data_IF_262049055632
#
_entry.id   IF_262049055632
#
_cell.length_a   1.000
_cell.length_b   1.000
_cell.length_c   1.000
_cell.angle_alpha   90.00
_cell.angle_beta   90.00
_cell.angle_gamma   90.00
#
_symmetry.space_group_name_H-M   'P 1'
#
loop_
_entity.id
_entity.type
_entity.pdbx_description
1 polymer ?
#
# COMPACT_ATOMS: atom_id res chain seq x y z
N UNK A 1 -12.06 12.14 -10.65
CA UNK A 1 -11.55 10.85 -9.68
C UNK A 1 -12.63 10.80 -8.72
N UNK A 2 -12.46 9.05 -8.72
CA UNK A 2 -13.82 8.72 -7.81
C UNK A 2 -13.45 8.80 -6.15
N UNK A 3 -14.28 8.92 -5.27
CA UNK A 3 -14.12 8.96 -4.06
C UNK A 3 -13.49 8.17 -3.28
N UNK A 4 -12.40 8.41 -2.35
CA UNK A 4 -12.50 6.91 -1.66
C UNK A 4 -13.66 6.73 -0.28
N UNK A 5 -13.97 5.48 -0.49
CA UNK A 5 -15.09 5.07 0.39
C UNK A 5 -14.44 4.44 1.36
N UNK A 6 -15.59 4.17 2.87
CA UNK A 6 -15.13 3.31 3.65
C UNK A 6 -15.40 1.51 3.28
N UNK A 7 -16.03 1.18 1.51
CA UNK A 7 -16.09 0.31 1.23
C UNK A 7 -14.42 -0.54 0.22
N UNK A 8 -14.00 0.58 -0.25
CA UNK A 8 -12.68 0.16 -0.33
C UNK A 8 -11.75 -0.43 0.50
N UNK A 9 -11.94 -0.19 1.87
CA UNK A 9 -10.63 -0.44 3.00
C UNK A 9 -11.58 -1.83 3.41
N UNK A 10 -12.96 -1.66 3.32
CA UNK A 10 -13.66 -3.45 3.70
C UNK A 10 -12.94 -4.32 2.86
N UNK A 11 -13.19 -4.17 1.17
CA UNK A 11 -12.54 -4.93 0.15
C UNK A 11 -11.02 -5.25 0.01
N UNK A 12 -10.43 -3.60 0.67
CA UNK A 12 -9.01 -4.37 0.82
C UNK A 12 -8.28 -5.03 2.05
N UNK A 13 -9.00 -5.34 2.75
CA UNK A 13 -8.84 -5.85 3.80
C UNK A 13 -9.04 -7.17 4.20
N UNK A 14 -10.32 -7.51 3.06
CA UNK A 14 -10.67 -8.74 2.85
C UNK A 14 -9.18 -9.32 1.58
N UNK A 15 -8.90 -8.37 1.38
CA UNK A 15 -8.02 -9.09 -0.25
C UNK A 15 -6.25 -9.56 0.49
N UNK A 16 -5.92 -8.49 1.59
CA UNK A 16 -5.11 -8.66 2.48
C UNK A 16 -4.99 -9.95 3.13
N UNK A 17 -6.05 -10.43 4.06
CA UNK A 17 -6.87 -11.50 4.46
C UNK A 17 -7.12 -12.94 3.55
N UNK A 18 -7.22 -12.65 2.49
CA UNK A 18 -7.50 -13.89 1.78
C UNK A 18 -6.14 -14.89 1.71
N UNK A 19 -6.25 -15.72 1.98
CA UNK A 19 -4.95 -16.58 2.41
C UNK A 19 -4.41 -16.97 1.10
N UNK A 20 -4.94 -16.96 -0.23
CA UNK A 20 -4.41 -17.52 -1.45
C UNK A 20 -3.82 -16.26 -1.97
N UNK A 21 -3.78 -15.19 -1.47
CA UNK A 21 -3.39 -14.06 -1.93
C UNK A 21 -1.76 -14.02 -1.21
N UNK A 22 -1.33 -14.47 -0.54
CA UNK A 22 -0.06 -15.19 0.14
C UNK A 22 0.34 -12.85 0.43
N UNK A 23 -0.50 -12.75 1.07
CA UNK A 23 0.34 -11.36 1.57
C UNK A 23 1.41 -11.28 2.46
N UNK A 24 2.31 -10.50 2.72
CA UNK A 24 3.35 -10.80 3.13
C UNK A 24 3.08 -10.32 4.67
N UNK A 25 2.31 -9.46 5.00
CA UNK A 25 1.96 -8.47 6.70
C UNK A 25 -0.12 -8.53 6.59
N UNK A 26 -0.57 -10.29 6.75
CA UNK A 26 -2.18 -10.20 6.98
C UNK A 26 -1.91 -9.91 8.58
N UNK A 27 -0.92 -10.24 9.35
CA UNK A 27 -0.86 -9.77 10.78
C UNK A 27 -1.31 -8.75 11.37
N UNK A 28 -0.65 -7.71 10.65
CA UNK A 28 -1.31 -6.56 11.23
C UNK A 28 -2.94 -6.24 11.31
N UNK A 29 -3.84 -6.87 10.50
CA UNK A 29 -5.05 -7.13 10.76
C UNK A 29 -5.43 -8.09 11.85
N UNK A 30 -4.57 -8.84 12.26
CA UNK A 30 -5.25 -9.77 13.11
C UNK A 30 -5.79 -9.46 14.48
N UNK A 31 -5.93 -8.33 14.80
CA UNK A 31 -6.25 -7.71 15.88
C UNK A 31 -7.49 -6.84 16.17
N UNK A 32 -8.36 -7.40 14.37
CA UNK A 32 -9.56 -7.39 13.92
C UNK A 32 -10.19 -8.79 13.97
N UNK A 33 -11.58 -8.79 15.11
CA UNK A 33 -12.56 -9.62 15.19
C UNK A 33 -12.12 -10.34 13.93
N UNK A 34 -12.25 -11.94 14.45
CA UNK A 34 -12.29 -12.95 13.40
C UNK A 34 -11.07 -12.99 12.32
N UNK A 35 -10.46 -11.68 11.92
CA UNK A 35 -9.74 -11.88 11.02
C UNK A 35 -8.72 -12.95 10.74
N UNK A 36 -8.17 -13.01 11.53
CA UNK A 36 -7.29 -14.24 11.79
C UNK A 36 -7.52 -15.48 11.44
N UNK A 37 -8.56 -16.19 11.94
CA UNK A 37 -9.73 -17.43 11.85
C UNK A 37 -10.15 -17.25 10.27
N UNK A 38 -10.58 -15.84 9.72
CA UNK A 38 -10.84 -15.81 7.79
C UNK A 38 -9.57 -16.14 7.49
N UNK A 39 -8.33 -15.37 7.46
CA UNK A 39 -7.20 -15.65 7.17
C UNK A 39 -6.45 -17.28 7.18
N UNK A 40 -6.69 -18.00 8.36
CA UNK A 40 -6.46 -19.10 8.63
C UNK A 40 -7.35 -20.14 7.76
N UNK A 41 -8.88 -19.93 7.15
CA UNK A 41 -9.88 -20.32 6.91
C UNK A 41 -10.68 -21.21 7.21
N UNK A 42 -10.69 -21.03 8.90
CA UNK A 42 -11.69 -21.58 9.86
C UNK A 42 -12.90 -20.71 9.60
N UNK A 43 -12.50 -19.67 9.49
CA UNK A 43 -14.18 -19.04 9.17
C UNK A 43 -13.72 -18.19 7.56
N UNK A 44 -14.93 -18.95 6.70
CA UNK A 44 -14.75 -18.78 5.09
C UNK A 44 -15.65 -17.17 5.01
N UNK A 45 -16.84 -17.02 5.56
CA UNK A 45 -17.78 -15.45 5.51
C UNK A 45 -17.10 -14.57 6.06
N UNK A 46 -16.79 -13.69 4.71
CA UNK A 46 -15.96 -12.10 5.48
C UNK A 46 -16.79 -11.29 5.83
N UNK A 47 -17.97 -11.45 6.07
CA UNK A 47 -18.68 -10.85 6.98
C UNK A 47 -19.06 -10.85 8.68
N UNK A 48 -18.28 -11.91 8.64
CA UNK A 48 -17.73 -12.39 10.10
C UNK A 48 -16.78 -11.45 10.35
N UNK A 49 -15.53 -11.29 10.30
CA UNK A 49 -14.62 -10.56 10.10
C UNK A 49 -15.34 -8.80 10.67
N UNK A 50 -14.57 -8.21 11.79
CA UNK A 50 -15.00 -6.93 12.43
C UNK A 50 -14.72 -5.87 12.21
N UNK A 51 -14.71 -5.98 10.42
CA UNK A 51 -14.77 -4.46 9.76
C UNK A 51 -15.89 -4.20 8.88
N UNK A 52 -16.73 -3.19 8.75
CA UNK A 52 -18.42 -2.64 8.04
C UNK A 52 -18.12 -1.38 7.86
N UNK A 53 -18.70 -1.13 6.55
CA UNK A 53 -18.88 0.12 5.77
C UNK A 53 -19.76 0.40 6.50
N UNK A 54 -20.19 1.43 7.08
CA UNK A 54 -21.40 1.82 7.65
C UNK A 54 -22.24 3.14 7.07
N UNK A 55 -21.30 3.86 6.18
CA UNK A 55 -21.73 4.88 4.87
C UNK A 55 -20.65 4.70 3.95
N UNK A 56 -20.71 5.78 3.21
CA UNK A 56 -19.41 5.71 2.48
C UNK A 56 -17.72 6.48 2.63
N UNK A 57 -18.74 7.20 3.92
CA UNK A 57 -17.19 8.00 5.15
C UNK A 57 -17.16 7.59 6.61
N UNK A 58 -18.25 6.24 6.78
CA UNK A 58 -17.75 6.06 8.74
C UNK A 58 -17.52 4.20 8.43
N UNK A 59 -16.70 4.06 8.42
CA UNK A 59 -15.43 2.69 8.45
C UNK A 59 -15.85 2.24 9.59
N UNK A 60 -16.70 0.86 10.43
CA UNK A 60 -17.00 0.79 11.65
C UNK A 60 -15.77 -0.58 11.82
N UNK A 61 -15.03 -0.36 13.03
CA UNK A 61 -13.73 -1.67 13.25
C UNK A 61 -14.19 -2.85 14.59
N UNK A 62 -14.69 -3.60 14.79
CA UNK A 62 -14.45 -4.25 16.56
C UNK A 62 -12.67 -4.66 16.32
N UNK A 63 -12.32 -4.92 17.36
CA UNK A 63 -11.40 -5.16 18.04
C UNK A 63 -11.85 -6.79 18.63
N UNK A 64 -10.41 -7.85 18.60
CA UNK A 64 -11.03 -8.63 19.20
C UNK A 64 -10.50 -8.78 21.14
N UNK A 65 -9.66 -7.35 21.36
CA UNK A 65 -9.14 -7.21 22.60
C UNK A 65 -9.21 -5.67 22.39
N UNK A 66 -8.79 -5.15 23.69
CA UNK A 66 -8.82 -3.47 23.77
C UNK A 66 -7.35 -3.80 23.33
N UNK A 67 -7.03 -3.17 22.35
CA UNK A 67 -5.74 -2.56 21.42
C UNK A 67 -5.14 -0.72 21.30
N UNK A 68 -4.43 -0.74 22.53
CA UNK A 68 -4.34 0.64 22.45
C UNK A 68 -3.65 1.55 20.69
N UNK A 69 -3.01 0.97 20.75
CA UNK A 69 -2.04 1.25 19.43
C UNK A 69 -2.44 0.98 18.32
N UNK A 70 -3.85 0.27 18.12
CA UNK A 70 -4.54 -0.32 16.62
C UNK A 70 -4.43 1.01 15.31
N UNK A 71 -4.50 2.12 16.41
CA UNK A 71 -4.77 3.43 15.47
C UNK A 71 -2.95 3.15 14.48
N UNK A 72 -2.23 3.36 15.51
CA UNK A 72 -0.74 3.34 14.65
C UNK A 72 -0.79 2.59 13.92
N UNK A 73 -1.25 0.91 14.10
CA UNK A 73 -0.88 0.29 13.09
C UNK A 73 -1.88 0.54 11.54
N UNK A 74 -2.28 1.63 11.38
CA UNK A 74 -3.16 2.06 10.52
C UNK A 74 -2.58 3.16 9.70
N UNK A 75 -1.44 2.98 9.90
CA UNK A 75 -0.44 3.65 9.32
C UNK A 75 0.65 2.80 8.36
N UNK A 76 0.62 1.76 8.92
CA UNK A 76 1.63 0.67 7.88
C UNK A 76 0.84 0.12 6.55
N UNK A 77 1.28 0.18 5.45
CA UNK A 77 0.88 0.22 3.69
C UNK A 77 0.01 -0.94 3.50
N UNK A 78 0.16 -1.98 4.38
CA UNK A 78 -1.05 -2.90 4.12
C UNK A 78 -1.97 -2.70 4.78
N UNK A 79 -2.40 -1.63 5.33
CA UNK A 79 -3.72 -1.42 5.88
C UNK A 79 -4.57 -0.38 4.85
N UNK A 80 -3.99 0.39 3.65
CA UNK A 80 -4.36 1.19 2.51
C UNK A 80 -5.49 0.35 1.69
N UNK A 81 -6.21 1.44 1.58
CA UNK A 81 -7.07 0.96 0.64
C UNK A 81 -6.40 0.67 -1.21
N UNK A 82 -7.11 -0.19 -2.04
CA UNK A 82 -6.61 0.11 -3.06
C UNK A 82 -7.95 -0.33 -3.76
N UNK A 83 -7.57 0.55 -4.95
CA UNK A 83 -8.85 0.26 -6.00
C UNK A 83 -9.35 -0.97 -6.77
N UNK A 84 -10.58 -1.13 -5.76
CA UNK A 84 -11.15 -2.44 -6.23
C UNK A 84 -11.26 -2.62 -7.75
N UNK A 85 -12.34 -1.71 -8.43
CA UNK A 85 -12.10 -2.06 -9.94
C UNK A 85 -11.07 -1.92 -10.53
N UNK A 86 -10.26 -1.27 -10.28
CA UNK A 86 -8.29 -1.77 -11.10
C UNK A 86 -7.66 -3.29 -10.92
N UNK A 87 -7.98 -3.22 -9.61
CA UNK A 87 -7.55 -4.68 -9.24
C UNK A 87 -8.13 -5.70 -10.28
N UNK A 88 -9.54 -5.68 -10.43
CA UNK A 88 -10.32 -6.88 -10.49
C UNK A 88 -10.49 -6.57 -11.87
N UNK A 89 -10.39 -5.50 -12.54
CA UNK A 89 -10.08 -5.48 -14.15
C UNK A 89 -8.73 -5.99 -15.20
N UNK A 90 -7.88 -6.12 -13.96
CA UNK A 90 -6.22 -7.02 -14.37
C UNK A 90 -6.44 -8.12 -13.81
N UNK A 91 -7.23 -8.75 -12.70
CA UNK A 91 -6.79 -10.02 -12.15
C UNK A 91 -7.93 -10.28 -11.16
N UNK A 92 -8.01 -11.25 -10.08
CA UNK A 92 -8.61 -11.59 -9.40
C UNK A 92 -8.51 -10.92 -7.55
N UNK A 93 -8.79 -10.75 -6.92
CA UNK A 93 -9.26 -10.84 -5.28
C UNK A 93 -7.62 -11.44 -4.54
N UNK A 94 -7.35 -12.29 -5.57
CA UNK A 94 -6.23 -13.29 -4.59
C UNK A 94 -4.93 -13.64 -5.72
N UNK A 95 -4.86 -12.89 -7.06
CA UNK A 95 -3.79 -12.60 -7.89
C UNK A 95 -2.89 -11.73 -7.51
N UNK A 96 -1.76 -12.17 -6.83
CA UNK A 96 -0.47 -11.72 -6.85
C UNK A 96 0.10 -11.18 -7.56
N UNK A 97 0.00 -11.30 -9.11
CA UNK A 97 0.87 -11.21 -10.48
C UNK A 97 -0.07 -9.93 -10.92
N UNK A 98 -1.44 -9.43 -10.50
CA UNK A 98 -1.98 -8.71 -11.45
C UNK A 98 -1.62 -7.93 -12.19
N UNK A 99 -1.76 -7.41 -13.13
CA UNK A 99 -0.84 -6.00 -13.64
C UNK A 99 -1.32 -4.87 -13.49
N UNK A 100 -2.55 -5.04 -12.52
CA UNK A 100 -3.14 -3.19 -11.88
C UNK A 100 -2.02 -2.70 -10.93
N UNK A 101 -1.18 -2.87 -10.79
CA UNK A 101 0.33 -2.00 -10.41
C UNK A 101 1.41 -1.39 -11.54
N UNK A 102 0.85 -1.98 -12.91
CA UNK A 102 1.52 -1.43 -13.88
C UNK A 102 1.86 0.09 -14.13
N UNK A 103 2.41 0.91 -14.62
CA UNK A 103 2.24 2.02 -15.57
C UNK A 103 1.12 1.92 -16.34
N UNK A 104 0.42 3.27 -16.27
CA UNK A 104 -0.67 3.42 -16.86
C UNK A 104 -2.20 2.51 -16.33
N UNK A 105 -2.18 1.51 -15.19
CA UNK A 105 -2.94 0.70 -14.95
C UNK A 105 -3.48 1.46 -13.50
N UNK A 106 -2.19 1.44 -12.89
CA UNK A 106 -2.07 2.16 -11.46
C UNK A 106 -2.68 3.00 -11.14
N UNK A 107 -3.81 2.72 -9.97
CA UNK A 107 -4.62 4.18 -10.03
C UNK A 107 -4.26 4.11 -8.12
N UNK A 108 -3.91 5.58 -7.86
CA UNK A 108 -3.44 5.83 -6.43
C UNK A 108 -4.39 7.35 -5.92
N UNK A 109 -5.01 7.13 -4.78
CA UNK A 109 -4.93 8.97 -3.47
C UNK A 109 -3.81 9.37 -3.31
N UNK A 110 -2.84 9.41 -3.83
CA UNK A 110 -1.80 9.41 -2.95
C UNK A 110 -1.11 10.97 -3.72
N UNK A 111 -0.03 11.69 -3.23
CA UNK A 111 0.50 12.91 -4.11
C UNK A 111 1.50 12.68 -5.67
N UNK A 112 1.61 11.43 -5.63
CA UNK A 112 2.54 11.01 -6.46
C UNK A 112 1.47 9.81 -7.67
N UNK A 113 1.33 9.65 -9.13
CA UNK A 113 1.28 9.06 -9.68
C UNK A 113 2.60 8.08 -10.28
N UNK A 114 2.46 6.74 -10.39
CA UNK A 114 2.96 6.05 -11.43
C UNK A 114 3.60 6.10 -12.84
N UNK A 115 4.43 6.82 -12.90
CA UNK A 115 4.58 7.42 -14.54
C UNK A 115 5.55 5.97 -15.38
N UNK A 116 6.61 5.10 -15.12
CA UNK A 116 7.36 4.73 -14.98
C UNK A 116 7.62 3.36 -14.24
N UNK A 117 8.21 2.48 -14.84
CA UNK A 117 8.83 1.13 -13.99
C UNK A 117 9.65 0.52 -15.00
N UNK A 118 10.56 0.70 -14.89
CA UNK A 118 11.72 -0.35 -15.77
C UNK A 118 12.22 -0.81 -14.12
N UNK A 119 12.24 -2.10 -14.82
CA UNK A 119 12.84 -3.43 -13.65
C UNK A 119 14.25 -3.13 -13.34
N UNK A 120 14.86 -3.37 -11.93
CA UNK A 120 15.92 -3.31 -11.86
C UNK A 120 16.66 -1.98 -12.10
N UNK A 121 16.62 -0.94 -12.75
CA UNK A 121 16.74 0.15 -13.00
C UNK A 121 16.23 1.55 -12.77
N UNK A 122 14.68 1.66 -12.43
CA UNK A 122 14.44 2.96 -12.38
C UNK A 122 12.84 2.80 -12.17
N UNK A 123 12.25 3.68 -11.00
CA UNK A 123 11.07 3.85 -11.26
C UNK A 123 10.82 5.31 -10.73
N UNK A 124 9.52 5.92 -11.50
CA UNK A 124 9.21 6.96 -12.02
C UNK A 124 8.13 7.54 -11.56
N UNK A 125 8.12 8.28 -10.15
CA UNK A 125 6.58 9.27 -10.34
C UNK A 125 6.50 10.62 -10.51
N UNK A 126 5.30 11.05 -10.78
CA UNK A 126 4.77 12.23 -11.09
C UNK A 126 3.87 12.62 -10.46
N UNK A 127 3.67 14.21 -9.80
CA UNK A 127 2.76 14.45 -9.07
C UNK A 127 1.88 14.54 -9.74
N UNK A 128 0.47 14.29 -8.94
CA UNK A 128 -0.80 14.34 -8.81
C UNK A 128 -1.67 15.31 -8.56
N UNK A 129 -1.85 15.65 -9.97
CA UNK A 129 -3.26 16.90 -9.81
C UNK A 129 -4.31 16.47 -9.48
N UNK A 130 -4.74 15.53 -9.04
CA UNK A 130 -6.16 15.64 -8.52
C UNK A 130 -5.93 14.50 -6.77
N UNK A 131 -4.68 15.27 -6.23
CA UNK A 131 -4.59 14.42 -5.02
C UNK A 131 -4.80 15.51 -4.04
N UNK A 132 -5.65 15.26 -3.05
CA UNK A 132 -6.76 16.76 -2.26
C UNK A 132 -5.43 17.82 -1.62
N UNK A 133 -4.53 17.99 -1.69
CA UNK A 133 -3.31 18.46 -1.17
C UNK A 133 -2.12 18.91 -2.05
N UNK A 134 -3.09 18.85 -3.64
CA UNK A 134 -1.74 19.21 -4.56
C UNK A 134 -1.07 20.55 -4.09
N UNK A 135 -1.73 21.47 -4.05
CA UNK A 135 -0.59 22.81 -3.84
C UNK A 135 0.53 22.93 -2.97
N UNK A 136 0.47 21.62 -1.78
CA UNK A 136 1.52 21.70 -0.86
C UNK A 136 2.73 20.87 -1.38
N UNK A 137 2.43 20.29 -2.99
CA UNK A 137 3.33 19.16 -3.57
C UNK A 137 4.28 20.35 -4.01
N UNK A 138 5.55 20.15 -3.38
CA UNK A 138 6.29 20.80 -4.49
C UNK A 138 7.29 19.86 -5.39
N UNK A 139 7.20 19.01 -5.64
CA UNK A 139 8.48 18.07 -6.26
C UNK A 139 7.73 17.64 -7.31
N UNK A 140 7.46 17.69 -8.40
CA UNK A 140 6.61 17.36 -9.96
C UNK A 140 7.15 15.89 -10.02
N UNK A 141 8.31 15.56 -10.10
CA UNK A 141 8.48 14.24 -9.93
C UNK A 141 9.54 13.51 -9.04
N UNK A 142 9.29 12.44 -8.89
CA UNK A 142 10.77 11.57 -7.83
C UNK A 142 10.90 9.86 -9.03
N UNK A 143 12.18 10.10 -8.47
CA UNK A 143 13.21 9.03 -9.32
C UNK A 143 13.95 8.06 -8.04
N UNK A 144 13.42 6.62 -8.27
CA UNK A 144 14.00 5.77 -7.42
C UNK A 144 14.47 4.96 -7.75
N UNK A 145 15.59 4.49 -7.52
CA UNK A 145 17.17 3.79 -7.91
C UNK A 145 17.02 2.36 -6.92
N UNK A 146 16.68 1.27 -7.59
CA UNK A 146 17.07 -0.08 -6.95
C UNK A 146 18.65 -0.13 -6.70
N UNK A 147 19.00 0.48 -5.78
CA UNK A 147 20.92 0.42 -5.40
C UNK A 147 20.73 -0.78 -4.42
N UNK A 148 21.02 -1.96 -4.49
CA UNK A 148 21.35 -2.85 -3.30
C UNK A 148 22.33 -2.86 -2.66
N UNK A 149 23.58 -2.09 -3.17
CA UNK A 149 24.87 -1.97 -2.43
C UNK A 149 24.98 -0.50 -1.67
N UNK A 150 25.03 -0.29 -0.49
CA UNK A 150 25.44 0.69 0.01
C UNK A 150 26.60 1.29 -0.33
N UNK A 151 27.56 1.13 -0.38
CA UNK A 151 29.08 1.54 -1.01
C UNK A 151 28.16 2.04 -2.46
N UNK A 152 28.28 1.60 -3.31
CA UNK A 152 27.56 2.36 -4.48
C UNK A 152 26.83 3.43 -4.38
N UNK A 153 25.50 3.18 -3.66
CA UNK A 153 24.48 4.29 -3.32
C UNK A 153 25.44 5.05 -2.53
N UNK A 154 26.44 5.50 -1.87
CA UNK A 154 26.96 6.54 -1.11
C UNK A 154 27.79 7.05 -2.36
N UNK A 155 28.54 6.52 -3.37
CA UNK A 155 29.01 6.95 -4.31
C UNK A 155 28.12 7.76 -5.24
N UNK A 156 27.51 7.44 -5.58
CA UNK A 156 25.98 7.85 -6.95
C UNK A 156 26.19 9.08 -5.94
N UNK A 157 25.19 9.13 -4.29
CA UNK A 157 25.24 10.22 -3.69
C UNK A 157 26.24 11.74 -3.64
N UNK A 158 27.78 11.31 -3.48
CA UNK A 158 28.55 12.07 -3.47
C UNK A 158 28.65 12.60 -4.86
N UNK A 159 28.60 11.59 -6.20
CA UNK A 159 28.76 12.01 -7.62
C UNK A 159 27.45 13.15 -7.72
N UNK A 160 26.59 13.73 -6.78
CA UNK A 160 25.46 14.07 -7.11
C UNK A 160 24.27 13.38 -8.14
N UNK A 161 23.96 12.34 -8.16
CA UNK A 161 23.19 11.50 -8.94
C UNK A 161 22.08 11.29 -8.14
N UNK A 162 22.19 11.48 -6.81
CA UNK A 162 20.93 10.87 -5.91
C UNK A 162 21.30 12.32 -5.30
N UNK A 163 19.71 12.37 -4.69
CA UNK A 163 19.31 13.58 -3.58
C UNK A 163 19.12 12.91 -2.25
N UNK A 164 18.92 12.15 -1.59
CA UNK A 164 18.56 11.30 -0.95
C UNK A 164 19.58 9.73 -0.96
N UNK A 165 19.98 9.21 0.31
CA UNK A 165 20.11 7.49 0.69
C UNK A 165 19.40 7.42 1.03
N UNK A 166 19.34 5.57 1.45
CA UNK A 166 18.49 4.66 2.33
C UNK A 166 19.41 4.82 3.67
N UNK A 167 20.31 4.60 3.46
CA UNK A 167 21.38 3.61 4.25
C UNK A 167 22.69 4.87 4.37
N UNK A 168 23.70 4.90 4.87
CA UNK A 168 24.97 5.07 5.53
C UNK A 168 26.06 4.05 5.61
N UNK A 169 27.02 3.90 4.84
CA UNK A 169 27.60 2.54 5.02
C UNK A 169 28.03 2.51 6.48
N UNK A 170 28.32 1.72 7.14
CA UNK A 170 28.89 1.68 8.44
C UNK A 170 30.36 2.19 8.55
N UNK A 171 31.34 1.37 8.12
CA UNK A 171 32.63 1.97 7.58
C UNK A 171 33.10 3.44 7.92
N UNK A 172 31.70 4.83 7.48
CA UNK A 172 31.75 6.05 7.14
C UNK A 172 31.04 6.55 8.42
N UNK A 173 30.47 6.04 9.12
CA UNK A 173 29.98 6.28 10.39
C UNK A 173 30.60 6.63 11.70
#
# INVERSE_FOLDING_TARGET
>A
GEPVTAEDFVWSWQRILTASLGSQYPDMLYYVKNAKEFHQGEITDFNQVGVKAISDKTLAVELHSPTAFFIKLLSHYSTYPVHKDTVLAYGSIDDRNGEWTRPGNFVCNGPFNLKSWELNKKIVVEKSSTYWDASKVRLNEIHFYPVSNESTEDRMFRAGQLHVTNVVPLEKC
#
